data_IF_458190022861
#
_entry.id   IF_458190022861
#
_cell.length_a   1.000
_cell.length_b   1.000
_cell.length_c   1.000
_cell.angle_alpha   90.00
_cell.angle_beta   90.00
_cell.angle_gamma   90.00
#
_symmetry.space_group_name_H-M   'P 1'
#
loop_
_entity.id
_entity.type
_entity.pdbx_description
1 polymer ?
#
# COMPACT_ATOMS: atom_id res chain seq x y z
N UNK A 1 23.48 -11.71 3.64
CA UNK A 1 24.22 -10.62 3.01
C UNK A 1 23.68 -9.32 2.84
N UNK A 2 23.04 -9.59 1.82
CA UNK A 2 22.79 -7.81 1.60
C UNK A 2 22.02 -7.05 2.34
N UNK A 3 21.11 -7.98 3.17
CA UNK A 3 20.10 -7.27 3.92
C UNK A 3 21.13 -7.14 5.44
N UNK A 4 21.99 -7.48 5.73
CA UNK A 4 23.17 -7.25 6.80
C UNK A 4 23.63 -5.98 6.25
N UNK A 5 24.18 -6.19 5.32
CA UNK A 5 24.74 -4.19 4.59
C UNK A 5 24.26 -3.15 4.73
N UNK A 6 22.85 -3.63 4.43
CA UNK A 6 21.70 -2.49 4.26
C UNK A 6 21.39 -2.23 5.92
N UNK A 7 21.19 -2.90 6.62
CA UNK A 7 20.89 -2.60 8.23
C UNK A 7 22.64 -1.78 8.86
N UNK A 8 23.35 -2.38 8.40
CA UNK A 8 24.75 -1.56 8.72
C UNK A 8 25.00 -0.23 8.23
N UNK A 9 24.69 0.30 7.40
CA UNK A 9 24.76 1.36 6.53
C UNK A 9 23.27 2.41 7.36
N UNK A 10 22.34 1.78 7.83
CA UNK A 10 21.21 2.47 7.82
C UNK A 10 21.88 3.02 9.61
N UNK A 11 22.52 1.87 10.10
CA UNK A 11 22.45 2.05 11.77
C UNK A 11 23.55 3.14 11.75
N UNK A 12 24.92 2.82 10.26
CA UNK A 12 25.90 4.38 10.46
C UNK A 12 25.59 5.45 10.49
N UNK A 13 24.23 5.54 9.62
CA UNK A 13 23.99 6.97 8.36
C UNK A 13 23.03 7.40 9.49
N UNK A 14 22.14 6.75 10.67
CA UNK A 14 20.88 7.26 11.58
C UNK A 14 20.56 8.03 10.33
N UNK A 15 19.63 7.99 9.73
CA UNK A 15 18.79 7.88 8.24
C UNK A 15 17.37 7.45 8.82
N UNK A 16 16.08 7.90 8.34
CA UNK A 16 14.96 7.33 7.96
C UNK A 16 15.59 6.56 6.40
N UNK A 17 14.92 5.32 6.30
CA UNK A 17 14.83 4.56 5.51
C UNK A 17 14.17 4.01 4.69
N UNK A 18 14.18 3.67 3.50
CA UNK A 18 13.13 3.00 2.68
C UNK A 18 13.59 1.67 1.76
N UNK A 19 13.41 0.56 1.82
CA UNK A 19 13.49 -0.16 1.08
C UNK A 19 12.81 -1.02 0.35
N UNK A 20 13.15 -0.74 -1.04
CA UNK A 20 12.33 -1.33 -2.03
C UNK A 20 12.38 -1.99 -2.85
N UNK A 21 11.36 -3.24 -2.70
CA UNK A 21 11.46 -4.16 -3.24
C UNK A 21 10.06 -4.92 -4.42
N UNK A 22 10.55 -6.04 -5.40
CA UNK A 22 9.70 -6.08 -6.62
C UNK A 22 8.34 -6.70 -6.00
N UNK A 23 8.24 -7.67 -4.99
CA UNK A 23 6.97 -8.37 -4.54
C UNK A 23 6.76 -8.46 -2.89
N UNK A 24 5.46 -9.02 -2.62
CA UNK A 24 4.82 -9.05 -1.40
C UNK A 24 6.14 -10.25 -0.50
N UNK A 25 6.20 -11.68 -1.15
CA UNK A 25 7.38 -12.51 -0.40
C UNK A 25 8.46 -11.69 -0.13
N UNK A 26 9.68 -11.16 -1.06
CA UNK A 26 10.71 -10.46 -0.29
C UNK A 26 10.24 -9.52 0.51
N UNK A 27 9.39 -8.30 0.42
CA UNK A 27 9.09 -7.55 1.41
C UNK A 27 9.01 -7.99 2.86
N UNK A 28 8.03 -9.14 3.06
CA UNK A 28 7.57 -9.86 4.23
C UNK A 28 8.86 -10.81 4.76
N UNK A 29 9.83 -11.11 3.87
CA UNK A 29 10.73 -11.72 4.07
C UNK A 29 11.98 -10.26 4.79
N UNK A 30 12.05 -9.11 4.50
CA UNK A 30 13.16 -8.35 4.54
C UNK A 30 12.28 -7.64 5.66
N UNK A 31 10.97 -7.04 5.64
CA UNK A 31 10.49 -6.74 7.03
C UNK A 31 10.74 -7.66 8.42
N UNK A 32 10.76 -9.17 7.86
CA UNK A 32 11.20 -9.44 9.31
C UNK A 32 12.59 -9.82 9.68
N UNK A 33 13.35 -10.01 8.64
CA UNK A 33 14.86 -9.30 9.54
C UNK A 33 15.18 -8.48 9.23
N UNK A 34 14.44 -7.03 9.48
CA UNK A 34 14.71 -5.88 9.78
C UNK A 34 14.25 -5.66 11.05
N UNK A 35 13.17 -6.17 11.12
CA UNK A 35 12.39 -6.32 12.88
C UNK A 35 13.70 -6.93 13.74
N UNK A 36 14.18 -7.82 13.47
CA UNK A 36 14.86 -8.44 14.51
C UNK A 36 16.18 -7.73 14.49
N UNK A 37 16.86 -7.24 13.28
CA UNK A 37 17.99 -6.57 13.53
C UNK A 37 17.62 -5.08 13.98
N UNK A 38 16.25 -4.42 13.75
CA UNK A 38 16.12 -2.91 14.93
C UNK A 38 15.54 -3.16 15.54
N UNK A 39 15.15 -4.07 16.91
CA UNK A 39 14.51 -4.01 17.71
C UNK A 39 13.47 -2.89 18.27
N UNK A 40 14.18 -1.68 18.57
CA UNK A 40 14.20 -0.71 18.91
C UNK A 40 13.40 0.73 17.96
N UNK A 41 13.75 0.41 16.71
CA UNK A 41 12.95 1.18 15.62
C UNK A 41 11.93 1.05 15.12
N UNK A 42 11.17 1.61 14.22
CA UNK A 42 9.94 1.88 14.25
C UNK A 42 10.63 1.12 12.47
N UNK A 43 10.08 -0.59 12.47
CA UNK A 43 10.02 -1.14 10.80
C UNK A 43 8.63 -1.44 10.67
N UNK A 44 8.41 -0.58 9.44
CA UNK A 44 7.38 -0.75 9.22
C UNK A 44 6.98 -1.40 7.71
N UNK A 45 5.91 -1.95 6.77
CA UNK A 45 5.61 -2.63 6.23
C UNK A 45 4.43 -1.78 5.06
N UNK A 46 4.75 -1.34 3.91
CA UNK A 46 4.31 -0.51 2.82
C UNK A 46 3.84 -1.43 1.68
N UNK A 47 3.02 -2.50 1.60
CA UNK A 47 2.49 -2.66 0.52
C UNK A 47 1.28 -2.79 0.14
N UNK A 48 0.64 -3.59 -0.94
CA UNK A 48 -0.90 -3.33 -1.82
C UNK A 48 -1.49 -4.15 -0.58
N UNK A 49 -2.88 -3.12 0.05
CA UNK A 49 -3.55 -3.60 0.78
C UNK A 49 -4.75 -5.04 0.55
N UNK A 50 -4.32 -5.74 -0.71
CA UNK A 50 -5.52 -6.53 -0.90
C UNK A 50 -5.11 -7.88 -1.28
N UNK A 51 -5.68 -8.85 -0.75
CA UNK A 51 -5.59 -10.47 -0.84
C UNK A 51 -6.08 -10.47 -2.26
N UNK A 52 -7.22 -10.15 -3.03
CA UNK A 52 -7.02 -9.75 -4.23
C UNK A 52 -7.78 -8.49 -5.01
N UNK A 53 -7.35 -8.36 -6.28
CA UNK A 53 -7.20 -6.75 -6.58
C UNK A 53 -7.66 -7.16 -8.18
N UNK A 54 -9.32 -7.08 -8.57
CA UNK A 54 -9.12 -7.17 -10.12
C UNK A 54 -9.54 -5.44 -10.02
N UNK A 55 -8.76 -4.62 -11.32
CA UNK A 55 -8.56 -3.36 -11.40
C UNK A 55 -10.04 -3.25 -12.46
N UNK A 56 -10.99 -2.40 -12.28
CA UNK A 56 -12.26 -1.72 -13.05
C UNK A 56 -11.28 -1.70 -14.64
N UNK A 57 -11.93 -2.27 -15.54
CA UNK A 57 -11.64 -1.97 -17.18
C UNK A 57 -13.02 -2.77 -17.77
N UNK A 58 -12.70 -1.90 -19.57
CA UNK A 58 -13.50 -1.70 -20.12
C UNK A 58 -12.79 -2.47 -21.25
N UNK A 59 -13.26 -3.53 -22.03
CA UNK A 59 -13.10 -4.08 -23.02
C UNK A 59 -13.98 -4.02 -24.87
N UNK A 60 -13.89 -3.03 -25.35
CA UNK A 60 -14.86 -2.40 -26.12
C UNK A 60 -14.84 -3.31 -27.39
N UNK A 61 -13.81 -3.91 -27.82
CA UNK A 61 -14.40 -5.32 -28.47
C UNK A 61 -15.33 -6.30 -28.60
N UNK A 62 -15.63 -6.18 -26.76
CA UNK A 62 -16.48 -7.31 -26.13
C UNK A 62 -17.96 -6.75 -25.43
N UNK A 63 -17.93 -5.29 -26.02
CA UNK A 63 -18.72 -4.24 -24.86
C UNK A 63 -19.10 -4.96 -23.60
N UNK A 64 -17.55 -5.58 -23.00
CA UNK A 64 -17.33 -6.16 -21.55
C UNK A 64 -16.90 -4.83 -20.31
N UNK A 65 -18.11 -4.58 -19.63
CA UNK A 65 -17.18 -3.96 -18.11
C UNK A 65 -16.79 -5.29 -17.09
N UNK A 66 -15.65 -4.76 -16.84
CA UNK A 66 -15.46 -5.69 -15.53
C UNK A 66 -15.35 -4.49 -14.08
N UNK A 67 -16.09 -4.71 -14.05
CA UNK A 67 -16.39 -3.74 -12.09
C UNK A 67 -15.06 -3.86 -11.59
N UNK A 68 -14.77 -3.61 -10.69
CA UNK A 68 -13.45 -3.23 -9.61
C UNK A 68 -13.97 -4.16 -8.77
N UNK A 69 -13.11 -5.38 -8.37
CA UNK A 69 -13.71 -6.08 -7.24
C UNK A 69 -11.91 -6.31 -6.21
N UNK A 70 -12.23 -6.04 -4.97
CA UNK A 70 -11.17 -5.66 -4.13
C UNK A 70 -11.57 -6.81 -2.63
N UNK A 71 -10.47 -7.53 -2.53
CA UNK A 71 -10.70 -8.00 -1.49
C UNK A 71 -9.38 -7.24 -0.40
N UNK A 72 -10.16 -6.47 0.62
CA UNK A 72 -9.11 -5.93 1.78
C UNK A 72 -8.75 -6.64 2.52
N UNK A 73 -7.28 -6.64 3.14
CA UNK A 73 -6.96 -6.94 4.09
C UNK A 73 -6.69 -5.99 4.97
N UNK A 74 -7.30 -6.11 5.93
CA UNK A 74 -7.77 -5.06 7.31
C UNK A 74 -6.09 -4.96 8.05
N UNK A 75 -5.49 -6.30 8.22
CA UNK A 75 -3.69 -6.13 8.74
C UNK A 75 -3.19 -5.20 8.08
N UNK A 76 -3.24 -5.53 6.33
CA UNK A 76 -1.96 -5.17 5.67
C UNK A 76 -2.24 -3.56 5.51
N UNK A 77 -3.60 -2.79 5.97
CA UNK A 77 -4.11 -1.69 5.82
C UNK A 77 -3.73 -1.07 7.20
N UNK A 78 -3.71 -1.72 8.00
CA UNK A 78 -3.35 -1.03 9.50
C UNK A 78 -1.74 -1.16 9.61
N UNK A 79 -0.49 -1.94 8.62
CA UNK A 79 0.20 -1.13 8.57
C UNK A 79 0.70 -0.74 8.01
N UNK A 80 -0.33 -0.02 6.64
CA UNK A 80 0.15 0.97 5.95
C UNK A 80 -0.07 2.57 6.58
N UNK A 81 -1.13 2.19 7.50
CA UNK A 81 -1.48 3.35 8.12
C UNK A 81 -0.31 3.73 9.59
N UNK A 82 0.08 2.62 9.45
CA UNK A 82 1.28 2.57 10.88
C UNK A 82 2.63 3.48 10.18
N UNK A 83 2.53 2.68 8.90
CA UNK A 83 3.96 3.13 8.20
C UNK A 83 4.00 4.71 7.45
N UNK A 84 2.62 5.54 7.66
CA UNK A 84 2.59 6.78 7.04
C UNK A 84 2.50 7.24 8.15
N UNK A 85 1.89 7.23 9.57
CA UNK A 85 2.09 7.63 10.91
C UNK A 85 3.73 7.85 11.92
N UNK A 86 4.65 6.47 11.25
CA UNK A 86 5.85 6.35 11.68
C UNK A 86 6.49 7.74 11.18
N UNK A 87 6.53 7.92 10.00
CA UNK A 87 7.64 8.44 9.07
C UNK A 87 6.61 10.02 9.34
N UNK A 88 5.89 10.30 10.02
CA UNK A 88 5.90 11.56 10.60
C UNK A 88 6.05 11.89 11.91
N UNK A 89 5.99 10.60 12.95
CA UNK A 89 6.28 10.76 13.82
C UNK A 89 7.73 10.57 14.53
N UNK A 90 8.88 10.11 13.79
CA UNK A 90 10.15 8.93 14.10
C UNK A 90 10.76 9.46 13.00
N UNK A 91 12.02 9.64 13.22
CA UNK A 91 13.11 9.75 12.40
C UNK A 91 14.05 8.82 11.81
N UNK A 92 13.47 7.47 12.70
CA UNK A 92 14.27 5.66 13.09
C UNK A 92 13.52 4.89 12.32
N UNK A 93 13.16 5.60 11.41
CA UNK A 93 11.58 4.63 10.98
C UNK A 93 11.90 4.02 9.52
N UNK A 94 12.06 2.79 9.31
CA UNK A 94 12.31 2.14 8.54
C UNK A 94 11.28 1.43 7.80
N UNK A 95 11.09 1.78 6.65
CA UNK A 95 9.83 1.21 5.65
C UNK A 95 10.65 0.07 4.43
N UNK A 96 9.78 -1.16 4.69
CA UNK A 96 9.84 -2.15 3.82
C UNK A 96 8.51 -2.00 2.79
N UNK A 97 8.64 -1.58 1.64
CA UNK A 97 7.96 -1.13 0.63
C UNK A 97 8.09 -1.55 -0.73
N UNK A 98 6.90 -2.03 -1.71
CA UNK A 98 6.73 -2.92 -2.77
C UNK A 98 6.53 -1.55 -3.79
N UNK A 99 6.21 -1.22 -5.22
CA UNK A 99 5.69 -0.80 -6.12
C UNK A 99 4.62 0.14 -5.48
N UNK A 100 4.10 -0.10 -4.71
CA UNK A 100 2.52 0.20 -4.08
C UNK A 100 3.22 1.98 -3.58
N UNK A 101 4.55 2.10 -3.21
CA UNK A 101 4.94 2.86 -2.41
C UNK A 101 4.73 4.30 -3.01
N UNK A 102 4.95 4.22 -4.75
CA UNK A 102 4.43 5.51 -6.39
C UNK A 102 3.37 4.95 -6.13
N UNK A 103 2.69 4.90 -5.56
CA UNK A 103 0.51 5.52 -5.99
C UNK A 103 0.39 6.24 -5.18
N UNK A 104 -0.84 6.91 -5.57
CA UNK A 104 -1.27 8.41 -4.53
C UNK A 104 -1.57 7.80 -3.42
N UNK A 105 -1.10 8.71 -2.46
CA UNK A 105 -1.88 8.99 -1.04
C UNK A 105 -2.33 10.56 -1.34
N UNK A 106 -2.54 10.59 -0.24
CA UNK A 106 -3.01 12.20 0.99
C UNK A 106 -1.91 12.89 0.30
N UNK A 107 -2.37 13.99 0.56
CA UNK A 107 -1.29 15.48 0.31
C UNK A 107 -0.65 15.16 2.19
N UNK A 108 0.68 15.44 2.28
CA UNK A 108 1.28 15.05 4.41
C UNK A 108 0.46 16.09 4.65
N UNK A 109 0.42 16.77 3.97
CA UNK A 109 0.07 18.46 5.11
C UNK A 109 -1.09 18.43 5.45
N UNK A 110 -2.51 18.23 4.66
CA UNK A 110 -3.51 17.42 4.71
C UNK A 110 -3.61 16.51 5.75
N UNK A 111 -3.14 15.18 5.59
CA UNK A 111 -3.07 14.11 6.64
C UNK A 111 -2.41 14.81 7.98
N UNK A 112 -1.67 15.84 7.99
CA UNK A 112 -1.05 16.25 9.46
C UNK A 112 -2.26 17.06 10.07
N UNK A 113 -2.42 17.92 9.03
CA UNK A 113 -3.98 18.95 9.62
C UNK A 113 -5.30 18.55 10.18
N UNK A 114 -5.57 16.87 9.94
CA UNK A 114 -6.35 16.21 10.34
C UNK A 114 -6.17 15.69 11.64
N UNK A 115 -5.09 15.05 11.60
CA UNK A 115 -4.42 14.77 13.13
C UNK A 115 -4.54 15.58 14.57
N UNK A 116 -4.73 15.47 15.62
CA UNK A 116 -5.01 16.01 16.67
C UNK A 116 -4.16 15.19 17.97
N UNK A 117 -3.88 15.28 18.76
CA UNK A 117 -3.09 15.03 20.12
C UNK A 117 -4.03 15.08 21.64
N UNK A 118 -4.36 14.45 21.98
CA UNK A 118 -5.04 14.16 23.57
C UNK A 118 -4.21 13.85 24.43
N UNK A 119 -4.46 14.87 25.67
CA UNK A 119 -3.70 15.13 26.69
C UNK A 119 -3.98 14.79 27.83
N UNK A 120 -3.42 14.21 28.54
CA UNK A 120 -3.70 14.09 30.23
C UNK A 120 -3.97 15.56 30.91
N UNK A 121 -4.93 16.21 31.88
CA UNK A 121 -4.89 17.64 32.06
C UNK A 121 -5.59 18.17 31.01
N UNK A 122 -5.78 17.88 29.98
CA UNK A 122 -6.19 19.04 29.08
C UNK A 122 -7.91 18.79 29.04
N UNK A 123 -8.38 20.27 28.90
CA UNK A 123 -10.27 20.06 28.50
C UNK A 123 -11.02 18.61 27.55
N UNK A 124 -11.60 18.49 28.86
CA UNK A 124 -12.33 17.00 28.07
C UNK A 124 -13.83 17.34 27.90
N UNK A 125 -13.99 17.48 26.67
CA UNK A 125 -15.94 17.04 25.97
C UNK A 125 -15.69 15.74 25.45
N UNK A 126 -16.05 14.76 25.58
CA UNK A 126 -16.34 13.46 24.92
C UNK A 126 -17.17 13.97 23.49
N UNK A 127 -17.85 14.93 23.31
CA UNK A 127 -18.75 15.07 22.32
C UNK A 127 -17.69 16.07 21.02
N UNK A 128 -16.90 17.08 21.66
CA UNK A 128 -16.17 17.51 20.61
C UNK A 128 -14.95 16.70 20.28
N UNK A 129 -14.40 15.98 21.35
CA UNK A 129 -13.57 14.98 20.70
C UNK A 129 -14.07 13.95 20.00
N UNK A 130 -15.44 13.39 19.56
CA UNK A 130 -15.88 12.60 18.95
C UNK A 130 -16.11 13.74 17.73
N UNK A 131 -16.50 14.92 17.49
CA UNK A 131 -16.73 15.50 16.17
C UNK A 131 -14.88 15.86 15.56
N UNK A 132 -13.76 15.90 16.44
CA UNK A 132 -12.76 15.82 15.89
C UNK A 132 -12.21 14.25 15.61
N UNK A 133 -12.93 13.61 15.65
CA UNK A 133 -12.53 11.71 15.45
C UNK A 133 -13.95 11.73 14.37
N UNK A 134 -15.12 12.18 13.64
CA UNK A 134 -15.57 12.30 12.83
C UNK A 134 -14.75 13.17 11.47
N UNK A 135 -13.94 14.43 12.25
CA UNK A 135 -13.35 15.41 11.02
C UNK A 135 -12.40 14.24 9.87
N UNK A 136 -11.52 13.41 11.49
CA UNK A 136 -10.46 12.88 10.94
C UNK A 136 -11.10 11.17 10.72
N UNK A 137 -12.45 11.02 10.01
CA UNK A 137 -13.27 10.21 8.87
C UNK A 137 -12.97 9.07 10.32
N UNK A 138 -13.36 8.47 11.22
CA UNK A 138 -13.79 6.99 12.35
C UNK A 138 -15.44 7.65 11.82
N UNK A 139 -16.13 6.61 12.64
CA UNK A 139 -17.24 6.04 12.31
C UNK A 139 -17.56 6.01 14.11
N UNK A 140 -18.77 6.24 14.49
CA UNK A 140 -19.27 5.80 15.51
C UNK A 140 -20.22 4.55 15.52
N UNK A 141 -19.99 3.48 16.42
CA UNK A 141 -20.26 2.59 16.57
C UNK A 141 -20.01 2.01 17.97
N UNK A 142 -21.77 1.91 18.63
CA UNK A 142 -21.88 1.88 20.10
C UNK A 142 -21.72 0.46 20.22
N UNK A 143 -22.15 -0.73 19.17
CA UNK A 143 -22.08 -2.26 19.58
C UNK A 143 -20.77 -3.10 19.23
N UNK A 144 -20.29 -2.24 18.18
CA UNK A 144 -19.15 -3.35 17.81
C UNK A 144 -17.93 -2.25 17.41
N UNK A 145 -16.48 -2.44 18.11
CA UNK A 145 -15.90 -2.07 17.98
C UNK A 145 -14.36 -2.39 17.02
N UNK A 146 -14.63 -2.39 15.70
CA UNK A 146 -13.00 -2.31 15.08
C UNK A 146 -12.49 -1.32 14.25
N UNK A 147 -11.15 -1.38 13.90
CA UNK A 147 -10.26 -0.19 13.64
C UNK A 147 -10.68 0.77 12.72
N UNK A 148 -10.84 2.14 12.82
CA UNK A 148 -11.11 3.49 12.54
C UNK A 148 -12.95 3.28 12.78
N UNK A 149 -13.33 3.07 14.28
CA UNK A 149 -14.31 3.43 14.73
C UNK A 149 -14.56 3.67 16.14
N UNK A 150 -15.42 4.19 16.92
CA UNK A 150 -15.54 5.04 18.25
C UNK A 150 -16.58 4.66 18.91
N UNK A 151 -16.51 4.92 19.80
CA UNK A 151 -18.17 5.19 20.76
C UNK A 151 -17.63 5.72 22.14
N UNK A 152 -19.19 6.72 22.48
CA UNK A 152 -19.04 7.11 23.81
C UNK A 152 -19.59 6.42 25.26
N UNK A 153 -19.44 6.47 26.48
CA UNK A 153 -19.70 5.35 27.27
C UNK A 153 -19.91 6.89 28.91
N UNK A 154 -20.83 7.75 28.72
CA UNK A 154 -20.51 8.86 29.64
C UNK A 154 -19.38 9.66 29.52
N UNK A 155 -18.65 9.94 30.26
CA UNK A 155 -17.24 10.18 30.27
C UNK A 155 -16.58 9.38 29.98
N UNK A 156 -16.48 8.41 29.23
CA UNK A 156 -15.47 7.67 29.01
C UNK A 156 -16.00 7.98 26.69
N UNK A 157 -14.68 7.65 26.26
CA UNK A 157 -14.39 7.58 25.10
C UNK A 157 -13.31 6.62 24.72
N UNK A 158 -13.60 5.62 24.14
CA UNK A 158 -13.11 4.74 23.15
C UNK A 158 -12.96 4.86 21.59
N UNK A 159 -12.42 4.59 21.21
CA UNK A 159 -11.62 4.01 19.53
C UNK A 159 -10.57 3.54 19.61
N UNK A 160 -10.74 2.45 18.41
CA UNK A 160 -9.68 2.09 17.92
C UNK A 160 -8.69 2.80 16.78
N UNK A 161 -7.77 2.63 16.94
CA UNK A 161 -6.73 3.51 15.80
C UNK A 161 -6.43 2.69 14.42
N UNK A 162 -6.50 3.00 13.59
CA UNK A 162 -6.35 2.43 12.24
C UNK A 162 -4.59 1.58 11.80
N UNK A 163 -4.01 2.19 12.55
CA UNK A 163 -2.38 2.62 12.75
C UNK A 163 -2.19 1.28 13.78
N UNK A 164 -2.29 0.13 13.78
CA UNK A 164 -1.68 -0.39 14.90
C UNK A 164 -0.86 -1.83 14.05
N UNK A 165 0.71 -1.87 13.77
CA UNK A 165 1.41 -2.82 13.04
C UNK A 165 0.88 -4.41 14.05
N UNK A 166 1.22 -4.88 14.77
CA UNK A 166 1.25 -5.60 15.58
C UNK A 166 -0.29 -6.30 16.51
N UNK A 167 -1.51 -5.48 16.67
CA UNK A 167 -2.23 -6.11 16.92
C UNK A 167 -3.67 -4.99 17.12
N UNK A 168 -4.82 -5.41 17.07
CA UNK A 168 -5.85 -4.28 17.23
C UNK A 168 -5.83 -3.54 18.42
N UNK A 169 -5.82 -2.66 19.02
CA UNK A 169 -5.70 -1.87 20.48
C UNK A 169 -6.75 -0.73 20.45
N UNK A 170 -7.13 -1.03 21.39
CA UNK A 170 -8.36 0.13 21.73
C UNK A 170 -7.52 1.39 22.65
N UNK A 171 -7.74 2.43 22.18
CA UNK A 171 -7.56 3.41 23.13
C UNK A 171 -8.70 4.23 24.25
N UNK A 172 -9.09 4.42 25.45
CA UNK A 172 -9.78 4.60 26.18
C UNK A 172 -9.37 6.30 26.74
N UNK A 173 -9.90 6.92 26.37
CA UNK A 173 -9.88 7.88 27.53
C UNK A 173 -11.02 8.14 28.68
N UNK A 174 -10.20 8.77 29.53
CA UNK A 174 -10.87 8.78 30.59
C UNK A 174 -11.25 10.20 30.82
N UNK A 175 -12.83 10.77 30.97
CA UNK A 175 -13.18 12.39 31.70
C UNK A 175 -12.71 12.30 32.86
N UNK A 176 -12.16 13.46 33.33
CA UNK A 176 -13.19 13.31 35.10
C UNK A 176 -12.89 15.01 35.63
N UNK A 177 -13.75 15.73 36.10
CA UNK A 177 -13.74 17.57 36.07
C UNK A 177 -13.43 18.06 34.88
N UNK A 178 -14.21 17.25 33.89
CA UNK A 178 -14.11 18.51 32.77
C UNK A 178 -12.81 18.24 32.10
N UNK A 179 -11.54 17.47 32.62
CA UNK A 179 -10.05 17.37 31.92
C UNK A 179 -10.60 15.62 31.82
N UNK A 180 -9.78 15.25 30.29
CA UNK A 180 -8.41 14.07 30.58
C UNK A 180 -7.51 13.89 31.65
N UNK A 181 -8.62 12.67 32.44
CA UNK A 181 -7.68 12.04 33.45
C UNK A 181 -6.51 10.72 33.76
N UNK A 182 -7.22 10.35 31.94
CA UNK A 182 -6.29 9.12 32.02
C UNK A 182 -6.93 8.68 30.67
N UNK A 183 -5.54 8.08 29.83
CA UNK A 183 -5.34 7.16 28.73
C UNK A 183 -4.60 6.24 28.19
N UNK A 184 -6.09 5.17 27.97
CA UNK A 184 -5.04 3.72 27.93
C UNK A 184 -5.16 2.91 27.16
N UNK A 185 -4.13 2.40 26.90
CA UNK A 185 -4.85 1.01 25.49
C UNK A 185 -4.90 -0.24 26.17
N UNK A 186 -5.68 -0.73 25.96
CA UNK A 186 -6.14 -1.88 26.44
C UNK A 186 -6.40 -3.02 24.92
N UNK A 187 -6.19 -4.02 26.06
CA UNK A 187 -6.91 -5.71 25.07
C UNK A 187 -7.90 -5.43 24.34
N UNK A 188 -9.15 -5.39 23.18
CA UNK A 188 -10.51 -5.06 22.89
C UNK A 188 -11.30 -6.49 23.21
N UNK A 189 -10.41 -7.28 23.06
CA UNK A 189 -11.27 -8.15 23.49
C UNK A 189 -10.93 -9.45 24.87
N UNK A 190 -9.97 -8.81 25.74
CA UNK A 190 -10.42 -9.57 27.49
C UNK A 190 -10.30 -7.84 28.10
N UNK A 191 -10.43 -6.78 27.36
CA UNK A 191 -10.04 -5.94 28.42
C UNK A 191 -8.58 -5.28 29.05
N UNK A 192 -7.89 -6.43 29.56
CA UNK A 192 -6.73 -5.84 29.83
C UNK A 192 -6.04 -4.92 29.65
N UNK A 193 -5.32 -4.24 30.26
CA UNK A 193 -4.37 -3.21 30.84
C UNK A 193 -3.16 -3.31 29.42
N UNK A 194 -3.11 -2.39 28.94
CA UNK A 194 -1.48 -2.72 28.23
C UNK A 194 -0.62 -1.70 28.35
N UNK A 195 -1.10 -0.28 28.18
CA UNK A 195 -0.07 0.74 28.27
C UNK A 195 -0.73 2.10 29.01
N UNK A 196 -0.32 2.93 29.46
CA UNK A 196 -1.20 4.34 29.48
C UNK A 196 -0.27 5.46 29.09
N UNK A 197 -0.72 6.57 28.74
CA UNK A 197 -0.12 7.70 27.80
C UNK A 197 -0.46 8.83 28.50
N UNK A 198 0.65 9.77 28.49
CA UNK A 198 0.58 11.27 28.94
C UNK A 198 -0.13 12.32 27.65
N UNK A 199 0.11 11.65 26.99
CA UNK A 199 -0.23 11.98 25.58
C UNK A 199 -0.80 10.75 24.33
N UNK A 200 -1.52 11.26 23.44
CA UNK A 200 -1.81 10.07 22.49
C UNK A 200 -2.01 11.04 21.09
N UNK A 201 -1.66 10.56 20.08
CA UNK A 201 -1.84 11.45 18.65
C UNK A 201 -2.54 10.11 17.86
N UNK A 202 -3.79 11.22 17.56
CA UNK A 202 -4.64 10.94 16.75
C UNK A 202 -4.73 10.99 15.56
N UNK A 203 -4.51 9.75 14.37
CA UNK A 203 -4.10 9.46 13.12
C UNK A 203 -6.01 9.83 12.21
N UNK A 204 -5.56 10.45 10.95
CA UNK A 204 -7.36 9.79 10.14
C UNK A 204 -7.35 8.47 9.87
N UNK A 205 -8.50 8.21 9.81
CA UNK A 205 -8.34 7.24 9.77
C UNK A 205 -8.14 5.94 8.51
N UNK A 206 -8.34 7.18 7.41
CA UNK A 206 -8.07 6.22 5.73
C UNK A 206 -6.99 7.33 5.35
N UNK A 207 -6.32 6.41 4.64
CA UNK A 207 -5.06 7.16 3.25
C UNK A 207 -5.69 8.32 2.85
N UNK A 208 -7.23 8.47 2.11
CA UNK A 208 -7.24 9.50 1.49
C UNK A 208 -8.45 10.18 2.47
N UNK A 209 -8.27 10.35 3.41
CA UNK A 209 -8.87 11.36 4.54
C UNK A 209 -8.85 12.99 3.87
N UNK A 210 -10.10 13.62 4.23
CA UNK A 210 -9.72 15.03 3.38
C UNK A 210 -10.88 16.02 4.09
N UNK A 211 -10.39 16.95 4.63
CA UNK A 211 -11.38 17.84 5.44
C UNK A 211 -12.49 18.54 4.68
N UNK A 212 -13.66 19.03 5.52
CA UNK A 212 -15.09 18.81 4.72
C UNK A 212 -14.95 20.42 3.63
N UNK A 213 -13.88 21.36 4.41
CA UNK A 213 -13.61 22.38 3.34
C UNK A 213 -13.25 22.02 1.72
N UNK A 214 -12.41 21.05 1.75
CA UNK A 214 -11.97 20.49 0.56
C UNK A 214 -12.56 19.46 0.11
N UNK A 215 -13.49 18.41 0.54
CA UNK A 215 -14.30 17.82 -0.10
C UNK A 215 -16.19 18.68 -1.06
N UNK A 216 -15.95 19.51 -0.34
CA UNK A 216 -16.99 20.77 -0.22
C UNK A 216 -16.22 21.24 -1.93
N UNK A 217 -15.02 22.03 -1.75
CA UNK A 217 -14.51 22.15 -2.83
C UNK A 217 -14.09 21.54 -3.83
N UNK A 218 -13.87 20.30 -3.76
CA UNK A 218 -14.00 18.97 -4.81
C UNK A 218 -15.25 19.18 -5.48
N UNK A 219 -15.88 18.83 -4.86
CA UNK A 219 -17.72 18.78 -5.03
C UNK A 219 -17.74 19.69 -6.46
N UNK A 220 -17.36 21.08 -6.05
CA UNK A 220 -17.88 22.13 -6.98
C UNK A 220 -17.10 21.79 -8.56
N UNK A 221 -16.15 21.30 -8.52
CA UNK A 221 -14.82 21.43 -9.49
C UNK A 221 -15.10 20.02 -10.06
N UNK A 222 -15.85 18.80 -9.89
CA UNK A 222 -15.83 17.64 -10.04
C UNK A 222 -17.41 17.92 -10.96
N UNK A 223 -18.37 18.83 -10.41
CA UNK A 223 -19.51 19.26 -11.25
C UNK A 223 -18.92 19.95 -12.41
N UNK A 224 -18.26 20.63 -12.21
CA UNK A 224 -17.97 21.92 -13.41
C UNK A 224 -17.19 20.65 -13.96
N UNK A 225 -15.84 19.66 -14.05
CA UNK A 225 -15.59 18.94 -14.95
C UNK A 225 -16.69 17.31 -15.77
N UNK A 226 -17.22 16.78 -14.61
CA UNK A 226 -18.99 16.59 -15.37
C UNK A 226 -19.62 17.50 -16.49
N UNK A 227 -20.13 18.88 -16.30
CA UNK A 227 -20.57 19.45 -17.28
C UNK A 227 -19.88 19.68 -18.21
N UNK A 228 -18.96 19.86 -18.43
CA UNK A 228 -17.87 19.70 -19.74
C UNK A 228 -17.52 18.64 -20.52
N UNK A 229 -17.63 17.86 -19.57
CA UNK A 229 -17.55 16.13 -20.17
C UNK A 229 -18.64 15.29 -20.66
N UNK A 230 -19.68 15.84 -20.10
CA UNK A 230 -21.29 15.77 -20.71
C UNK A 230 -21.79 16.60 -22.23
N UNK A 231 -20.80 17.89 -21.92
CA UNK A 231 -21.19 18.69 -23.17
C UNK A 231 -20.19 17.94 -24.31
N UNK A 232 -19.26 17.53 -24.30
CA UNK A 232 -18.06 17.00 -25.13
C UNK A 232 -19.11 15.79 -25.45
N UNK A 233 -19.56 14.47 -24.55
CA UNK A 233 -20.29 13.56 -25.10
C UNK A 233 -21.13 13.88 -26.15
N UNK A 234 -22.45 15.10 -26.02
CA UNK A 234 -23.10 15.18 -26.55
C UNK A 234 -23.41 15.61 -27.92
N UNK A 235 -21.52 16.65 -27.31
CA UNK A 235 -21.33 17.09 -29.62
C UNK A 235 -20.99 16.10 -30.16
N UNK A 236 -20.43 15.07 -29.70
CA UNK A 236 -19.59 13.58 -30.67
C UNK A 236 -20.91 12.82 -30.63
N UNK A 237 -22.26 13.01 -30.64
CA UNK A 237 -23.58 11.83 -30.31
C UNK A 237 -23.25 10.66 -29.47
N UNK A 238 -22.26 10.79 -28.61
CA UNK A 238 -22.05 9.82 -27.38
C UNK A 238 -23.56 9.55 -26.31
N UNK A 239 -24.09 9.09 -26.34
CA UNK A 239 -25.40 9.36 -25.45
C UNK A 239 -25.59 7.99 -24.64
N UNK A 240 -24.84 7.16 -24.18
CA UNK A 240 -24.94 6.44 -24.09
C UNK A 240 -23.46 6.67 -22.86
N UNK A 241 -22.39 6.92 -23.42
CA UNK A 241 -21.06 7.34 -22.42
C UNK A 241 -21.89 8.47 -21.48
N UNK A 242 -22.43 9.24 -21.63
CA UNK A 242 -23.34 10.67 -21.42
C UNK A 242 -23.92 9.84 -20.36
N UNK A 243 -25.03 9.00 -20.66
CA UNK A 243 -25.86 8.71 -19.57
C UNK A 243 -25.09 7.97 -18.11
N UNK A 244 -23.95 7.11 -18.68
CA UNK A 244 -22.75 6.35 -18.00
C UNK A 244 -22.49 7.29 -16.78
N UNK A 245 -22.06 8.24 -17.49
CA UNK A 245 -20.93 9.24 -16.38
C UNK A 245 -21.59 10.26 -16.17
N UNK A 246 -23.04 10.49 -16.31
CA UNK A 246 -23.73 11.30 -15.62
C UNK A 246 -24.01 10.99 -14.40
N UNK A 247 -24.92 9.53 -14.35
CA UNK A 247 -25.32 9.03 -13.46
C UNK A 247 -24.37 8.43 -12.26
N UNK A 248 -23.30 7.86 -12.60
CA UNK A 248 -22.17 7.80 -11.73
C UNK A 248 -21.58 8.65 -10.80
N UNK A 249 -21.33 10.13 -11.69
CA UNK A 249 -20.72 10.87 -11.01
C UNK A 249 -21.75 11.71 -10.15
N UNK A 250 -23.00 11.84 -10.78
CA UNK A 250 -23.60 12.46 -9.45
C UNK A 250 -24.31 11.93 -8.31
N UNK A 251 -24.25 10.15 -8.53
CA UNK A 251 -24.23 9.54 -7.22
C UNK A 251 -23.11 9.58 -6.54
N UNK A 252 -21.81 9.68 -7.31
CA UNK A 252 -20.51 10.00 -5.98
C UNK A 252 -20.88 11.07 -5.52
N UNK A 253 -20.94 11.69 -6.17
CA UNK A 253 -20.97 13.51 -5.72
C UNK A 253 -22.18 13.49 -4.33
N UNK A 254 -23.79 12.95 -4.54
CA UNK A 254 -24.25 12.92 -3.36
C UNK A 254 -23.76 12.19 -2.32
N UNK A 255 -22.85 11.02 -2.40
CA UNK A 255 -22.26 10.54 -1.31
C UNK A 255 -21.05 11.12 -0.90
N UNK A 256 -19.87 12.50 -1.29
CA UNK A 256 -19.33 13.03 -1.10
C UNK A 256 -19.89 14.46 -0.42
N UNK A 257 -20.94 14.64 -0.95
CA UNK A 257 -21.67 15.91 0.05
C UNK A 257 -22.09 15.38 1.52
N UNK A 258 -22.73 14.24 1.10
CA UNK A 258 -23.49 13.22 2.66
C UNK A 258 -22.66 13.17 3.70
N UNK A 259 -21.52 12.56 3.03
CA UNK A 259 -20.88 11.68 4.05
C UNK A 259 -19.14 11.96 4.39
N UNK A 260 -18.62 13.21 2.92
CA UNK A 260 -17.46 13.30 3.12
C UNK A 260 -16.68 12.24 2.18
N UNK A 261 -16.90 10.90 1.34
CA UNK A 261 -16.53 9.85 1.08
C UNK A 261 -17.54 9.39 -0.39
N UNK A 262 -16.69 8.52 -0.74
CA UNK A 262 -17.58 6.85 -2.17
C UNK A 262 -16.89 6.28 -2.23
N UNK A 263 -17.42 4.98 -2.75
CA UNK A 263 -16.76 4.07 -3.38
C UNK A 263 -16.11 4.64 -4.71
N UNK A 264 -14.65 4.54 -4.55
CA UNK A 264 -13.25 4.75 -5.31
C UNK A 264 -13.19 6.34 -5.47
N UNK A 265 -13.27 6.98 -4.54
CA UNK A 265 -12.87 8.16 -3.55
C UNK A 265 -11.28 8.57 -4.43
N UNK A 266 -10.42 7.84 -4.52
CA UNK A 266 -9.19 7.56 -5.21
C UNK A 266 -9.60 8.29 -6.95
N UNK A 267 -10.25 8.09 -7.62
CA UNK A 267 -10.30 8.60 -8.77
C UNK A 267 -10.74 10.26 -8.74
N UNK A 268 -10.93 10.80 -7.44
CA UNK A 268 -11.29 11.91 -7.20
C UNK A 268 -10.31 12.72 -6.84
N UNK A 269 -8.79 11.71 -6.70
CA UNK A 269 -7.80 12.50 -6.01
C UNK A 269 -7.42 13.96 -5.97
N UNK A 270 -7.21 14.29 -7.46
CA UNK A 270 -6.64 15.64 -8.14
C UNK A 270 -7.78 16.97 -7.70
N UNK A 271 -8.85 16.63 -7.38
CA UNK A 271 -9.99 17.21 -6.79
C UNK A 271 -10.18 17.57 -5.26
N UNK A 272 -9.61 16.09 -4.86
CA UNK A 272 -9.39 16.61 -3.51
C UNK A 272 -8.06 17.04 -2.79
N UNK A 273 -7.05 16.95 -3.70
CA UNK A 273 -5.87 17.73 -3.57
C UNK A 273 -5.62 18.82 -3.96
N UNK A 274 -6.55 19.73 -4.47
CA UNK A 274 -6.45 20.70 -5.54
C UNK A 274 -5.56 20.92 -6.49
N UNK A 275 -4.96 19.67 -6.80
CA UNK A 275 -3.75 19.71 -7.64
C UNK A 275 -4.38 19.93 -9.33
N UNK A 276 -3.48 20.25 -10.19
CA UNK A 276 -3.96 21.08 -12.05
C UNK A 276 -3.76 19.28 -12.53
N UNK A 277 -4.96 19.26 -14.03
CA UNK A 277 -4.71 18.12 -14.44
C UNK A 277 -2.99 17.55 -15.28
N UNK A 278 -2.71 16.82 -15.19
CA UNK A 278 -1.12 15.70 -15.19
C UNK A 278 0.07 16.31 -13.89
N UNK A 279 -0.51 17.26 -12.86
CA UNK A 279 0.47 17.02 -12.22
C UNK A 279 0.63 16.02 -10.83
N UNK A 280 1.76 15.52 -10.67
CA UNK A 280 2.64 14.89 -9.85
C UNK A 280 2.13 14.19 -8.85
N UNK A 281 0.87 13.30 -8.39
CA UNK A 281 0.77 12.51 -7.18
C UNK A 281 1.48 13.05 -5.85
N UNK A 282 0.98 13.14 -4.52
CA UNK A 282 1.43 12.77 -3.30
C UNK A 282 1.96 11.06 -3.65
N UNK A 283 3.03 10.64 -2.62
CA UNK A 283 3.15 9.16 -2.80
C UNK A 283 3.63 9.22 -1.31
N UNK A 284 4.22 7.77 -0.78
CA UNK A 284 5.12 7.66 0.42
C UNK A 284 6.38 8.19 0.17
N UNK A 285 6.68 8.87 -0.67
CA UNK A 285 8.35 9.51 -0.92
C UNK A 285 7.90 10.99 -0.01
N UNK A 286 6.84 11.50 -0.64
CA UNK A 286 6.50 12.67 0.06
C UNK A 286 6.13 13.20 1.67
N UNK A 287 5.87 11.71 2.39
CA UNK A 287 6.06 11.86 3.21
C UNK A 287 7.14 11.40 4.28
N UNK A 288 8.31 11.33 3.38
CA UNK A 288 9.87 10.71 3.92
C UNK A 288 10.42 12.36 4.26
N UNK A 289 11.47 12.44 5.38
CA UNK A 289 12.15 13.62 5.61
C UNK A 289 12.74 13.88 4.39
N UNK A 290 13.79 15.13 3.66
CA UNK A 290 14.83 15.08 2.68
C UNK A 290 16.31 14.10 2.95
N UNK A 291 15.88 13.69 3.92
CA UNK A 291 17.70 13.15 4.45
C UNK A 291 17.72 11.79 4.26
N UNK A 292 16.26 10.73 3.50
CA UNK A 292 16.27 9.52 3.81
C UNK A 292 17.38 8.99 2.98
N UNK A 293 17.62 7.18 3.02
CA UNK A 293 18.10 6.69 2.09
C UNK A 293 17.44 5.69 1.42
N UNK A 294 16.96 5.64 0.53
CA UNK A 294 16.65 4.62 -0.22
C UNK A 294 17.32 3.45 -0.90
N UNK A 295 16.92 2.27 -0.32
CA UNK A 295 17.73 1.20 -0.62
C UNK A 295 16.89 0.39 -2.05
N UNK A 296 17.16 -0.04 -3.24
CA UNK A 296 16.52 -0.63 -4.25
C UNK A 296 17.06 -2.01 -4.22
N UNK A 297 16.12 -3.10 -3.17
CA UNK A 297 16.42 -4.65 -3.51
C UNK A 297 16.48 -5.26 -4.98
N UNK A 298 16.96 -5.98 -5.14
CA UNK A 298 16.89 -6.86 -6.55
C UNK A 298 17.17 -5.56 -7.66
N UNK A 299 17.38 -4.52 -7.89
CA UNK A 299 17.48 -3.65 -8.55
C UNK A 299 17.25 -4.01 -10.10
N UNK A 300 17.43 -4.81 -10.57
CA UNK A 300 17.56 -5.03 -12.12
C UNK A 300 16.09 -5.58 -12.31
N UNK A 301 15.08 -6.03 -11.29
CA UNK A 301 14.00 -6.15 -11.34
C UNK A 301 13.14 -4.94 -11.12
N UNK A 302 13.54 -4.30 -10.25
CA UNK A 302 12.23 -3.36 -8.99
C UNK A 302 12.15 -2.27 -10.48
N UNK A 303 13.48 -1.68 -11.06
CA UNK A 303 13.65 -0.51 -11.36
C UNK A 303 12.87 -0.84 -12.97
N UNK A 304 12.93 -1.55 -13.48
CA UNK A 304 11.80 -2.11 -15.06
C UNK A 304 10.90 -1.78 -14.38
N UNK A 305 10.10 -2.72 -13.41
CA UNK A 305 8.74 -2.52 -12.44
C UNK A 305 8.13 -1.08 -12.96
N UNK A 306 8.75 -0.26 -11.76
CA UNK A 306 8.94 0.83 -11.28
C UNK A 306 8.30 1.67 -12.90
N UNK A 307 9.47 1.60 -13.74
CA UNK A 307 9.36 2.30 -15.21
C UNK A 307 7.70 1.68 -16.04
N UNK A 308 7.37 0.71 -15.78
CA UNK A 308 6.39 0.36 -16.42
C UNK A 308 4.83 0.00 -15.87
N UNK A 309 5.11 0.65 -14.28
CA UNK A 309 3.40 1.02 -14.03
C UNK A 309 2.63 1.96 -15.09
N UNK A 310 3.06 2.77 -14.57
CA UNK A 310 2.31 4.17 -15.37
C UNK A 310 1.88 3.76 -16.74
N UNK A 311 2.37 3.16 -17.31
CA UNK A 311 1.58 3.30 -18.91
C UNK A 311 0.58 1.77 -18.71
N UNK A 312 0.61 0.98 -18.07
CA UNK A 312 -0.63 -0.14 -17.85
C UNK A 312 -1.73 0.51 -17.34
N UNK A 313 -1.49 1.39 -16.18
CA UNK A 313 -2.43 2.29 -15.76
C UNK A 313 -3.28 3.45 -16.70
N UNK A 314 -2.60 4.09 -17.28
CA UNK A 314 -2.76 4.84 -18.25
C UNK A 314 -3.42 4.63 -19.53
N UNK A 315 -3.32 3.32 -19.93
CA UNK A 315 -3.99 2.64 -21.05
C UNK A 315 -5.39 2.04 -20.75
N UNK A 316 -5.69 1.64 -19.14
CA UNK A 316 -6.49 0.87 -18.84
C UNK A 316 -8.22 2.00 -18.67
N UNK A 317 -7.46 3.61 -17.92
CA UNK A 317 -8.06 4.13 -17.47
C UNK A 317 -8.57 4.90 -18.86
N UNK A 318 -7.36 5.29 -19.59
CA UNK A 318 -7.94 6.30 -20.65
C UNK A 318 -9.13 5.16 -21.67
N UNK A 319 -9.54 3.60 -21.70
CA UNK A 319 -10.52 3.69 -22.28
C UNK A 319 -11.81 3.94 -20.95
N UNK A 320 -11.72 3.46 -19.87
CA UNK A 320 -12.92 4.01 -19.43
C UNK A 320 -13.31 5.30 -19.09
N UNK A 321 -12.92 6.51 -19.14
CA UNK A 321 -12.94 7.54 -19.91
C UNK A 321 -13.41 7.63 -21.26
N UNK A 322 -13.01 7.48 -22.10
CA UNK A 322 -13.54 7.62 -23.29
C UNK A 322 -14.67 6.70 -23.83
N UNK A 323 -15.13 5.48 -22.95
CA UNK A 323 -16.45 5.13 -22.62
C UNK A 323 -17.60 5.61 -21.88
N UNK A 324 -16.85 6.78 -21.08
CA UNK A 324 -17.64 7.42 -20.30
C UNK A 324 -18.29 6.60 -18.63
N UNK A 325 -17.24 5.80 -18.35
CA UNK A 325 -17.04 5.00 -17.52
C UNK A 325 -16.59 6.01 -15.70
N UNK A 326 -15.55 6.56 -16.42
CA UNK A 326 -14.79 7.28 -15.28
C UNK A 326 -14.47 9.30 -16.16
N UNK A 327 -15.03 10.05 -15.44
CA UNK A 327 -14.00 11.46 -15.20
C UNK A 327 -12.69 11.68 -16.25
N UNK A 328 -12.13 12.52 -16.77
CA UNK A 328 -10.98 12.22 -17.37
C UNK A 328 -9.94 12.79 -16.08
N UNK A 329 -10.16 13.30 -14.77
CA UNK A 329 -9.58 13.49 -13.46
C UNK A 329 -8.88 11.97 -12.84
N UNK A 330 -10.00 11.27 -13.50
CA UNK A 330 -8.78 9.47 -12.77
C UNK A 330 -7.69 9.40 -13.56
N UNK A 331 -7.45 10.12 -14.79
CA UNK A 331 -6.12 9.77 -14.97
C UNK A 331 -5.32 10.39 -14.74
N UNK A 332 -5.45 10.91 -13.34
CA UNK A 332 -4.37 11.99 -12.57
C UNK A 332 -4.31 10.99 -11.10
N UNK A 333 -5.39 10.14 -10.69
CA UNK A 333 -4.78 8.94 -10.12
C UNK A 333 -4.10 8.31 -10.46
N UNK A 334 -2.77 8.15 -10.11
CA UNK A 334 -1.54 7.38 -10.95
C UNK A 334 -1.01 6.75 -10.32
N UNK A 335 0.24 5.89 -10.71
CA UNK A 335 1.62 5.87 -10.15
C UNK A 335 2.48 7.37 -10.84
N UNK A 336 3.45 7.23 -10.22
CA UNK A 336 4.47 8.02 -10.90
C UNK A 336 4.90 7.62 -11.60
N UNK A 337 5.21 8.61 -12.95
CA UNK A 337 6.15 8.79 -13.97
C UNK A 337 7.69 8.32 -13.36
N UNK A 338 8.54 7.41 -14.39
CA UNK A 338 9.62 6.91 -14.07
C UNK A 338 10.83 7.94 -14.15
N UNK A 339 10.25 9.13 -14.59
CA UNK A 339 11.07 10.93 -14.35
C UNK A 339 10.47 11.36 -13.35
N UNK A 340 9.54 11.05 -12.75
CA UNK A 340 8.66 11.88 -11.14
C UNK A 340 9.63 10.45 -9.89
N UNK A 341 9.26 9.58 -10.01
CA UNK A 341 10.24 8.75 -9.52
C UNK A 341 11.39 9.43 -9.27
N UNK A 342 12.28 9.46 -10.15
CA UNK A 342 13.95 9.75 -10.02
C UNK A 342 14.19 10.95 -9.60
N UNK A 343 13.03 12.22 -9.09
CA UNK A 343 13.08 13.55 -9.20
C UNK A 343 12.74 13.27 -7.27
N UNK A 344 12.52 12.25 -6.88
CA UNK A 344 12.28 12.02 -5.62
C UNK A 344 13.52 11.58 -4.82
N UNK A 345 14.20 11.05 -5.39
CA UNK A 345 15.74 10.22 -5.14
C UNK A 345 16.57 11.31 -4.82
N UNK A 346 17.02 11.00 -3.27
CA UNK A 346 18.13 11.52 -2.60
C UNK A 346 19.46 10.85 -2.57
N UNK A 347 19.35 9.77 -1.47
CA UNK A 347 20.19 9.17 -1.09
C UNK A 347 20.16 7.47 -1.46
N UNK A 348 20.32 7.05 -2.87
CA UNK A 348 19.88 5.58 -3.20
C UNK A 348 21.20 4.88 -3.39
N UNK A 349 21.29 3.77 -2.84
CA UNK A 349 21.72 2.33 -2.84
C UNK A 349 20.88 1.15 -3.36
N UNK A 350 21.66 0.82 -4.59
CA UNK A 350 20.78 -0.44 -5.21
C UNK A 350 21.75 -1.39 -5.15
N UNK A 351 20.78 -2.83 -4.76
CA UNK A 351 21.18 -3.64 -4.23
C UNK A 351 20.89 -4.82 -5.69
N UNK A 352 22.20 -5.52 -6.03
CA UNK A 352 21.55 -7.13 -7.05
C UNK A 352 22.80 -7.92 -7.16
N UNK A 353 22.23 -9.10 -7.46
CA UNK A 353 23.62 -10.24 -7.77
C UNK A 353 23.77 -9.77 -9.92
N UNK A 354 22.82 -9.19 -10.38
CA UNK A 354 23.06 -8.65 -11.61
C UNK A 354 22.76 -7.42 -11.48
N UNK A 355 23.35 -6.36 -11.66
CA UNK A 355 22.97 -5.05 -11.94
C UNK A 355 22.54 -4.93 -13.12
N UNK A 356 21.41 -3.95 -13.44
CA UNK A 356 21.18 -3.62 -14.72
C UNK A 356 21.76 -2.58 -15.78
N UNK A 357 21.17 -1.90 -16.59
CA UNK A 357 22.18 -0.87 -17.15
C UNK A 357 22.04 0.39 -16.70
N UNK A 358 21.10 0.32 -15.89
CA UNK A 358 20.26 1.70 -15.32
C UNK A 358 21.36 2.09 -14.25
N UNK A 359 21.32 1.26 -13.04
CA UNK A 359 22.19 1.19 -12.16
C UNK A 359 23.84 1.62 -12.82
N UNK A 360 24.11 1.22 -13.61
CA UNK A 360 25.45 1.04 -13.90
C UNK A 360 25.98 2.06 -14.75
N UNK A 361 24.88 2.71 -15.26
CA UNK A 361 25.46 3.68 -15.84
C UNK A 361 24.86 4.88 -15.07
N UNK A 362 23.93 4.89 -13.89
CA UNK A 362 23.98 6.16 -12.87
C UNK A 362 25.34 6.15 -11.91
N UNK A 363 25.95 5.00 -12.05
CA UNK A 363 26.97 5.02 -10.90
C UNK A 363 28.63 4.90 -11.97
N UNK A 364 28.23 5.27 -13.38
CA UNK A 364 29.77 4.95 -14.27
C UNK A 364 30.40 3.67 -13.96
N UNK A 365 29.94 2.58 -14.11
CA UNK A 365 30.19 1.51 -13.49
C UNK A 365 30.82 1.35 -12.05
N UNK A 366 30.99 1.89 -11.13
CA UNK A 366 31.62 2.07 -10.19
C UNK A 366 30.32 0.99 -9.39
N UNK A 367 30.89 -0.34 -8.63
CA UNK A 367 30.04 -1.19 -7.97
C UNK A 367 31.17 -1.81 -6.73
N UNK A 368 30.03 -1.73 -5.69
CA UNK A 368 30.63 -2.48 -4.38
C UNK A 368 30.66 -3.84 -4.40
N UNK A 369 31.37 -4.78 -4.50
CA UNK A 369 31.32 -6.27 -4.45
C UNK A 369 31.07 -7.04 -3.14
N UNK A 370 29.96 -7.76 -2.65
CA UNK A 370 30.57 -8.67 -1.54
C UNK A 370 30.22 -10.12 -2.42
N UNK A 371 31.18 -10.85 -2.33
CA UNK A 371 31.63 -12.16 -2.31
C UNK A 371 31.88 -12.73 -1.78
N UNK A 372 31.81 -12.47 -0.32
CA UNK A 372 32.05 -13.54 1.10
C UNK A 372 30.44 -14.37 0.95
N UNK A 373 30.91 -15.40 1.07
CA UNK A 373 29.55 -16.98 0.91
C UNK A 373 29.99 -17.64 2.61
N UNK A 374 29.25 -16.93 3.59
CA UNK A 374 29.55 -17.26 4.41
C UNK A 374 29.07 -18.35 4.89
N UNK A 375 28.14 -19.22 4.48
CA UNK A 375 27.41 -20.68 4.70
C UNK A 375 28.63 -21.62 3.95
N UNK A 376 29.70 -21.60 3.32
CA UNK A 376 30.34 -21.91 3.02
C UNK A 376 29.81 -23.46 1.72
N UNK A 377 28.35 -23.35 1.49
CA UNK A 377 27.83 -24.18 0.51
C UNK A 377 28.24 -23.94 -0.83
N UNK A 378 28.25 -24.74 -1.37
CA UNK A 378 28.63 -24.46 -3.18
C UNK A 378 27.56 -24.47 -4.18
N UNK A 379 27.77 -23.77 -5.07
CA UNK A 379 26.44 -23.88 -6.26
C UNK A 379 26.09 -24.76 -6.50
N UNK A 380 24.89 -25.41 -6.54
CA UNK A 380 24.14 -26.63 -7.01
C UNK A 380 24.93 -27.11 -8.16
N UNK A 381 25.25 -28.49 -8.31
CA UNK A 381 25.19 -28.62 -9.54
C UNK A 381 24.00 -28.77 -11.08
N UNK A 382 24.62 -28.09 -11.98
CA UNK A 382 23.60 -28.10 -13.00
C UNK A 382 23.55 -29.37 -13.84
N UNK A 383 22.79 -30.02 -14.51
CA UNK A 383 22.43 -31.14 -15.00
C UNK A 383 21.11 -30.49 -16.48
N UNK A 384 22.07 -30.32 -17.76
CA UNK A 384 21.00 -29.95 -18.23
C UNK A 384 20.74 -31.27 -19.58
N UNK A 385 19.28 -31.76 -19.43
CA UNK A 385 18.36 -32.62 -19.87
C UNK A 385 17.61 -32.15 -21.41
N UNK A 386 17.96 -32.87 -21.77
CA UNK A 386 17.20 -32.73 -23.52
C UNK A 386 15.90 -33.18 -23.47
N UNK A 387 14.93 -31.92 -24.41
CA UNK A 387 13.40 -32.23 -24.22
C UNK A 387 13.13 -33.48 -25.12
N UNK A 388 13.88 -34.21 -25.44
CA UNK A 388 13.51 -35.46 -26.74
C UNK A 388 12.54 -36.14 -25.80
N UNK A 389 12.60 -36.41 -24.71
CA UNK A 389 12.10 -36.87 -23.60
C UNK A 389 10.78 -36.53 -23.09
N UNK A 390 9.79 -36.75 -22.82
CA UNK A 390 8.32 -36.35 -22.16
C UNK A 390 8.94 -35.86 -20.91
N UNK A 391 9.26 -34.43 -20.52
CA UNK A 391 9.94 -33.84 -19.43
C UNK A 391 9.36 -33.91 -18.16
N UNK A 392 7.77 -34.00 -18.33
CA UNK A 392 7.15 -34.39 -17.53
C UNK A 392 7.40 -35.92 -16.30
N UNK A 393 7.20 -37.08 -17.25
CA UNK A 393 7.76 -38.20 -17.08
C UNK A 393 9.12 -38.17 -15.93
N UNK A 394 10.11 -37.28 -16.64
CA UNK A 394 11.30 -37.22 -15.96
C UNK A 394 11.39 -36.66 -14.69
N UNK A 395 11.08 -35.77 -15.05
CA UNK A 395 10.62 -34.88 -13.39
C UNK A 395 9.98 -35.20 -12.67
N UNK A 396 8.97 -36.66 -12.63
CA UNK A 396 8.17 -36.94 -11.91
C UNK A 396 8.76 -38.39 -11.13
N UNK A 397 10.38 -38.81 -12.02
CA UNK A 397 11.14 -39.73 -11.89
C UNK A 397 12.29 -39.54 -10.69
N UNK A 398 12.78 -38.12 -11.21
CA UNK A 398 13.71 -37.24 -10.19
C UNK A 398 12.89 -37.06 -8.58
N UNK A 399 11.62 -36.82 -8.67
CA UNK A 399 10.56 -36.71 -7.18
C UNK A 399 10.69 -37.65 -6.93
N UNK A 400 10.17 -38.67 -7.40
CA UNK A 400 10.21 -39.96 -6.48
C UNK A 400 11.49 -40.51 -6.03
N UNK A 401 12.77 -40.54 -6.90
CA UNK A 401 14.10 -40.97 -6.07
C UNK A 401 14.44 -40.19 -5.12
N UNK A 402 13.92 -38.67 -4.85
CA UNK A 402 14.32 -37.49 -3.87
C UNK A 402 13.36 -38.02 -2.97
N UNK A 403 12.54 -38.54 -3.19
CA UNK A 403 11.54 -38.68 -1.70
C UNK A 403 11.62 -40.26 -1.19
N UNK A 404 12.25 -40.97 -2.14
CA UNK A 404 12.76 -42.46 -1.45
C UNK A 404 14.20 -42.16 -0.26
N UNK A 405 15.02 -40.91 -0.77
CA UNK A 405 15.99 -40.69 0.35
C UNK A 405 15.60 -39.30 1.00
N UNK A 406 14.01 -39.56 1.16
CA UNK A 406 13.59 -37.95 2.09
C UNK A 406 14.21 -36.60 1.86
N UNK A 407 14.32 -36.37 0.75
CA UNK A 407 14.90 -35.40 0.04
C UNK A 407 13.35 -34.91 -0.76
N UNK A 408 13.49 -33.37 -0.69
CA UNK A 408 12.58 -32.72 -1.23
C UNK A 408 12.85 -32.21 -2.76
N UNK A 409 11.97 -31.80 -3.32
CA UNK A 409 11.98 -31.38 -4.76
C UNK A 409 11.34 -29.91 -5.12
N UNK A 410 11.93 -28.48 -5.88
CA UNK A 410 11.32 -27.36 -5.80
C UNK A 410 11.47 -27.58 -7.57
N UNK A 411 10.16 -27.30 -8.08
CA UNK A 411 9.56 -27.68 -9.59
C UNK A 411 9.64 -26.46 -9.95
N UNK A 412 10.24 -25.13 -10.55
CA UNK A 412 9.49 -24.23 -11.61
C UNK A 412 9.28 -24.56 -12.75
N UNK A 413 8.33 -23.51 -13.13
CA UNK A 413 7.20 -23.74 -14.42
C UNK A 413 7.13 -22.03 -14.81
N UNK A 414 6.86 -21.76 -16.22
CA UNK A 414 7.03 -20.48 -16.80
C UNK A 414 5.71 -19.89 -16.60
N UNK A 415 4.60 -20.84 -16.41
CA UNK A 415 2.96 -20.10 -16.30
C UNK A 415 2.62 -20.91 -15.07
N UNK A 416 1.79 -19.91 -13.92
CA UNK A 416 0.43 -20.13 -13.06
C UNK A 416 -0.10 -21.60 -13.80
N UNK A 417 -0.59 -21.33 -14.56
CA UNK A 417 -1.59 -22.57 -15.14
C UNK A 417 -0.68 -23.77 -15.25
N UNK A 418 0.98 -23.56 -15.37
CA UNK A 418 1.72 -24.86 -16.04
C UNK A 418 2.01 -25.42 -14.36
N UNK A 419 1.87 -24.85 -13.43
CA UNK A 419 2.29 -24.72 -12.18
C UNK A 419 1.07 -25.47 -11.49
N UNK A 420 -0.16 -25.35 -12.09
CA UNK A 420 -1.52 -25.61 -11.05
C UNK A 420 -1.67 -27.27 -11.73
N UNK A 421 -1.37 -27.10 -13.36
CA UNK A 421 -1.62 -28.57 -13.99
C UNK A 421 -0.70 -29.39 -13.31
N UNK A 422 0.52 -29.10 -13.55
CA UNK A 422 1.63 -30.40 -12.83
C UNK A 422 1.07 -30.36 -11.53
N UNK A 423 0.89 -29.95 -10.62
CA UNK A 423 0.17 -30.17 -8.93
C UNK A 423 -0.28 -30.84 -9.14
N UNK A 424 -1.75 -31.03 -9.95
CA UNK A 424 -3.02 -31.91 -10.06
C UNK A 424 -2.65 -33.47 -10.46
N UNK A 425 -1.14 -32.97 -11.37
CA UNK A 425 -0.71 -34.38 -12.58
C UNK A 425 0.22 -35.09 -11.04
N UNK A 426 0.64 -34.29 -10.88
CA UNK A 426 1.72 -34.89 -9.58
C UNK A 426 0.84 -35.46 -8.13
N UNK A 427 -0.75 -34.61 -7.92
CA UNK A 427 -1.21 -35.23 -6.70
C UNK A 427 -1.74 -36.46 -7.50
N UNK A 428 -2.36 -36.90 -8.51
CA UNK A 428 -2.58 -38.24 -8.77
C UNK A 428 -1.69 -39.00 -9.03
N UNK A 429 -0.62 -39.15 -8.88
CA UNK A 429 0.57 -39.76 -9.05
C UNK A 429 1.12 -40.06 -7.48
N UNK A 430 0.02 -39.93 -6.21
CA UNK A 430 -0.01 -40.06 -5.00
C UNK A 430 1.88 -39.22 -4.46
N UNK A 431 1.92 -38.06 -4.76
CA UNK A 431 2.99 -37.48 -4.45
C UNK A 431 2.43 -35.75 -3.89
N UNK A 432 3.06 -35.87 -2.32
CA UNK A 432 2.72 -34.90 -1.67
C UNK A 432 3.58 -33.55 -2.33
N UNK A 433 2.02 -32.47 -2.88
CA UNK A 433 2.90 -31.36 -3.42
C UNK A 433 2.26 -30.38 -3.28
N UNK A 434 2.57 -29.30 -2.97
CA UNK A 434 1.66 -28.03 -3.44
C UNK A 434 2.68 -26.89 -4.19
N UNK A 435 1.63 -25.63 -4.69
CA UNK A 435 2.54 -24.82 -5.54
C UNK A 435 2.11 -23.26 -4.08
N UNK A 436 3.14 -22.56 -5.10
CA UNK A 436 3.12 -21.15 -4.56
C UNK A 436 2.68 -19.97 -5.46
#
# INVERSE_FOLDING_TARGET
GKTFTMANVIQKSQRPAIILVHNKTLAAQEYGEFKELFPHNRVEFFISNFDFYQPEAYIPKTDTYIDKSVQMNQELEMMRAAAVNSLLERHDTIVVATVASIFGLTDPTEYRDLAFTLRVGEEFDPHEVAEKLVIAQYHRDNLELEPSKFRIKGDILEFMPPSNSESSTLIRVYGDDDKISQIDEVDPTSGDFIHSYDAYPVYPAYEHASGVAKVRAACKTIRQELDERLEFFNKNNKPLEYERLKMRTEHDLESLEEFGMCPGIENYARHLDGRKPGETPYTLFDYLPKDYILFIDESHVTIPQIGGMYNGDRSRKTTLVEYGFRLPSALDNRPLKFEEFEKKLTNVICCSATPGDYELNKTNNQKVEQIIRPTGLLDPLIEVRSNDLNPISDVTMEVKKRKEKGERSLIVTLTIKDAENLTDYLKNKGIKVAYL
#
